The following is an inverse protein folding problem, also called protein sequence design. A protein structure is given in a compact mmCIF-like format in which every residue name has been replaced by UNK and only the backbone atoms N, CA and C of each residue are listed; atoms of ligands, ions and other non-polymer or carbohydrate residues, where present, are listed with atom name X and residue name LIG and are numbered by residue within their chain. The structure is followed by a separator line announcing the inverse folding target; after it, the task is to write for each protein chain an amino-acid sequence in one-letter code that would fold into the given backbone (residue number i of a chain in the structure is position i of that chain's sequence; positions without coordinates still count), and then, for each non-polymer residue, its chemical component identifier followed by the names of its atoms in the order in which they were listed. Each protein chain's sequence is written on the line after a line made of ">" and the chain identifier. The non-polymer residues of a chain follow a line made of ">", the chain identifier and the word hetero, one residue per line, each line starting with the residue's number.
data_IF_668567957430
#
_entry.id   IF_668567957430
#
_cell.length_a   1.000
_cell.length_b   1.000
_cell.length_c   1.000
_cell.angle_alpha   90.00
_cell.angle_beta   90.00
_cell.angle_gamma   90.00
#
_symmetry.space_group_name_H-M   'P 1'
#
loop_
_entity.id
_entity.type
_entity.pdbx_description
1 polymer ?
#
# COMPACT_ATOMS: atom_id res chain seq x y z
N UNK A 1 -13.66 2.31 14.04
CA UNK A 1 -13.10 2.49 12.91
C UNK A 1 -12.38 1.46 12.25
N UNK A 2 -12.53 0.76 10.94
CA UNK A 2 -11.02 0.45 10.50
C UNK A 2 -10.73 1.09 9.54
N UNK A 3 -8.95 0.52 9.45
CA UNK A 3 -8.34 1.51 8.94
C UNK A 3 -7.76 0.46 7.85
N UNK A 4 -7.76 0.82 6.49
CA UNK A 4 -6.81 -0.68 5.71
C UNK A 4 -5.91 0.25 4.82
N UNK A 5 -4.93 -0.45 4.91
CA UNK A 5 -3.72 0.52 3.80
C UNK A 5 -3.89 -0.62 3.29
N UNK A 6 -3.33 -0.24 1.71
CA UNK A 6 -3.12 -0.96 0.32
C UNK A 6 -1.97 0.15 0.09
N UNK A 7 -0.53 -0.64 -0.75
CA UNK A 7 0.37 0.18 -1.71
C UNK A 7 0.79 -0.82 -2.15
N UNK A 8 1.96 -0.17 -3.28
CA UNK A 8 3.26 -0.89 -3.85
C UNK A 8 4.05 -1.65 -2.62
N UNK A 9 4.68 -2.90 -3.06
CA UNK A 9 5.81 -3.39 -2.48
C UNK A 9 6.69 -2.35 -1.83
N UNK A 10 7.29 -2.50 -0.48
CA UNK A 10 7.90 -1.57 0.10
C UNK A 10 7.68 -0.27 0.24
N UNK A 11 6.39 -0.15 0.19
CA UNK A 11 5.52 1.54 0.61
C UNK A 11 5.35 2.00 1.61
N UNK A 12 5.66 0.93 2.85
CA UNK A 12 5.71 1.36 4.20
C UNK A 12 4.19 0.63 4.93
N UNK A 13 3.54 -0.20 3.73
CA UNK A 13 1.88 -0.39 4.73
C UNK A 13 2.45 -0.95 6.11
N UNK A 14 2.74 -2.10 6.23
CA UNK A 14 3.05 -2.76 7.69
C UNK A 14 3.57 -1.82 8.76
N UNK A 15 5.05 -0.92 8.31
CA UNK A 15 5.20 -0.08 9.09
C UNK A 15 3.96 0.40 9.71
N UNK A 16 3.32 1.30 8.30
CA UNK A 16 2.30 2.06 9.06
C UNK A 16 1.14 1.55 9.72
N UNK A 17 1.23 0.09 9.77
CA UNK A 17 0.02 -0.08 10.12
C UNK A 17 0.61 -0.70 11.60
N UNK A 18 1.29 -1.15 12.22
CA UNK A 18 2.00 -1.17 13.66
C UNK A 18 1.81 0.15 14.17
N UNK A 19 2.14 1.44 13.40
CA UNK A 19 2.58 2.45 13.68
C UNK A 19 1.09 2.80 14.63
N UNK A 20 0.02 2.72 13.67
CA UNK A 20 -1.34 3.04 14.28
C UNK A 20 -2.27 1.97 14.68
N UNK A 21 -1.54 1.02 15.09
CA UNK A 21 -1.82 -0.09 16.09
C UNK A 21 -1.38 0.35 17.56
N UNK A 22 0.31 0.62 17.39
CA UNK A 22 0.36 1.61 18.76
C UNK A 22 -0.24 2.03 19.21
N UNK A 23 -1.33 3.02 18.61
CA UNK A 23 -1.52 4.93 18.92
C UNK A 23 -3.48 3.45 19.67
N UNK A 24 -3.42 2.50 19.04
CA UNK A 24 -4.98 2.08 19.69
C UNK A 24 -5.51 2.30 18.43
N UNK A 25 -5.30 2.41 17.37
CA UNK A 25 -6.15 1.88 15.55
C UNK A 25 -6.47 0.76 15.18
N UNK A 26 -7.68 0.62 15.08
CA UNK A 26 -8.15 -0.97 14.67
C UNK A 26 -7.40 -0.76 12.98
N UNK A 27 -6.05 -0.95 12.50
CA UNK A 27 -5.64 -0.90 11.47
C UNK A 27 -4.88 -2.53 11.23
N UNK A 28 -5.11 -2.18 9.66
CA UNK A 28 -4.79 -3.57 9.00
C UNK A 28 -4.03 -3.43 7.15
N UNK A 29 -2.96 -4.34 7.08
CA UNK A 29 -2.95 -4.34 5.77
C UNK A 29 -3.46 -4.85 4.38
N UNK A 30 -3.83 -4.72 3.35
CA UNK A 30 -4.53 -5.61 2.70
C UNK A 30 -3.13 -5.82 1.34
N UNK A 31 -3.47 -6.95 0.74
CA UNK A 31 -2.15 -6.86 -0.35
C UNK A 31 -2.99 -6.83 -1.74
N UNK A 32 -3.60 -5.94 -1.72
CA UNK A 32 -4.25 -5.41 -3.12
C UNK A 32 -3.24 -5.49 -4.27
N UNK A 33 -2.10 -5.34 -3.86
CA UNK A 33 -1.25 -5.25 -5.49
C UNK A 33 -0.73 -6.48 -5.86
N UNK A 34 -0.57 -7.76 -4.71
CA UNK A 34 -0.45 -9.31 -5.68
C UNK A 34 -2.06 -9.54 -5.87
N UNK A 35 -3.16 -8.67 -6.38
CA UNK A 35 -4.32 -9.18 -6.44
C UNK A 35 -4.60 -9.20 -7.66
N UNK A 36 -5.28 -9.55 -8.71
CA UNK A 36 -6.01 -9.32 -9.94
C UNK A 36 -7.89 -8.98 -9.59
N UNK A 37 -7.76 -8.79 -8.51
CA UNK A 37 -9.37 -8.35 -8.17
C UNK A 37 -8.91 -7.30 -7.74
N UNK A 38 -9.73 -6.15 -8.45
CA UNK A 38 -9.38 -5.12 -8.30
C UNK A 38 -10.17 -4.45 -6.78
N UNK A 39 -11.32 -5.23 -6.72
CA UNK A 39 -12.19 -4.45 -5.32
C UNK A 39 -11.95 -5.86 -3.72
N UNK A 40 -10.46 -5.98 -4.35
CA UNK A 40 -9.96 -6.86 -2.74
C UNK A 40 -9.99 -6.35 -1.72
N UNK A 41 -9.58 -5.06 -1.38
CA UNK A 41 -9.91 -4.49 -0.40
C UNK A 41 -11.41 -3.83 0.06
N UNK A 42 -12.30 -4.09 -0.70
CA UNK A 42 -13.69 -4.16 -0.24
C UNK A 42 -14.17 -4.94 0.81
N UNK A 43 -13.70 -6.21 0.44
CA UNK A 43 -13.68 -7.03 1.36
C UNK A 43 -13.25 -7.34 3.09
N UNK A 44 -12.00 -6.33 3.08
CA UNK A 44 -11.48 -6.12 4.39
C UNK A 44 -13.22 -4.95 4.88
N UNK A 45 -13.65 -4.40 4.09
CA UNK A 45 -14.58 -3.07 5.07
C UNK A 45 -13.82 -2.38 5.75
N UNK A 46 -13.12 -1.14 5.05
CA UNK A 46 -12.47 -0.07 5.86
C UNK A 46 -13.56 0.56 5.87
N UNK A 47 -13.13 1.57 7.01
CA UNK A 47 -14.30 2.82 7.30
C UNK A 47 -13.54 3.99 6.65
N UNK A 48 -11.89 3.77 6.28
CA UNK A 48 -10.88 4.38 6.09
C UNK A 48 -10.05 3.83 5.19
N UNK A 49 -9.76 3.98 3.97
CA UNK A 49 -8.94 3.54 2.85
C UNK A 49 -7.48 4.29 2.64
N UNK A 50 -6.07 3.65 3.04
CA UNK A 50 -5.12 4.74 3.08
C UNK A 50 -4.44 3.61 1.59
N UNK A 51 -3.86 4.60 0.50
CA UNK A 51 -3.09 4.13 -0.30
C UNK A 51 -1.77 4.68 -0.23
N UNK A 52 -0.61 4.05 0.40
CA UNK A 52 0.61 4.04 -0.23
C UNK A 52 1.29 3.57 -2.12
N UNK A 53 2.24 4.97 -2.29
CA UNK A 53 3.07 4.51 -3.16
C UNK A 53 4.02 5.04 -2.99
N UNK A 54 5.36 4.31 -3.86
CA UNK A 54 7.28 4.23 -3.89
C UNK A 54 7.04 4.64 -4.97
N UNK A 55 8.49 5.13 -5.37
CA UNK A 55 9.33 5.49 -7.07
C UNK A 55 9.92 3.75 -6.66
N UNK A 56 10.52 3.43 -7.67
CA UNK A 56 11.42 2.46 -8.10
C UNK A 56 12.92 2.36 -7.31
N UNK A 57 12.72 3.75 -7.23
CA UNK A 57 14.17 4.01 -6.69
C UNK A 57 14.27 3.58 -4.99
N UNK A 58 13.09 4.58 -4.58
CA UNK A 58 13.17 4.35 -3.34
C UNK A 58 12.63 2.99 -3.05
N UNK A 59 11.93 2.07 -4.09
CA UNK A 59 11.87 0.38 -3.50
C UNK A 59 13.03 -0.35 -3.45
N UNK A 60 13.74 0.12 -4.26
CA UNK A 60 15.47 -0.78 -4.34
C UNK A 60 16.56 -0.50 -3.24
N UNK A 61 16.31 1.17 -3.05
CA UNK A 61 16.78 1.65 -1.48
C UNK A 61 16.62 0.43 -0.60
N UNK A 62 15.41 0.30 -0.43
CA UNK A 62 14.78 0.00 1.03
C UNK A 62 15.04 -1.52 0.37
N UNK A 63 15.12 -1.84 -0.30
CA UNK A 63 15.21 -3.48 -0.85
C UNK A 63 16.17 -3.86 -2.02
N UNK A 64 17.41 -3.44 -1.67
CA UNK A 64 18.05 -3.63 -2.76
C UNK A 64 18.10 -5.24 -3.82
N UNK A 65 17.68 -6.22 -3.39
CA UNK A 65 18.01 -7.58 -3.47
C UNK A 65 17.05 -7.40 -4.83
N UNK A 66 15.64 -6.76 -4.58
CA UNK A 66 14.57 -6.36 -5.84
C UNK A 66 15.12 -6.38 -7.06
N UNK A 67 14.37 -7.83 -7.68
CA UNK A 67 15.39 -8.15 -9.13
C UNK A 67 14.45 -7.57 -10.45
N UNK A 68 13.24 -6.84 -10.06
CA UNK A 68 11.94 -6.79 -10.85
C UNK A 68 12.06 -4.76 -10.78
N UNK A 69 11.88 -4.30 -11.80
CA UNK A 69 11.81 -3.32 -12.01
C UNK A 69 10.59 -2.34 -12.66
N UNK A 70 10.61 -1.26 -13.36
CA UNK A 70 9.17 -0.24 -13.54
C UNK A 70 8.10 -1.01 -13.68
N UNK A 71 8.42 -1.85 -14.54
CA UNK A 71 7.18 -2.83 -15.32
C UNK A 71 6.46 -3.73 -14.44
N UNK A 72 7.22 -4.16 -13.41
CA UNK A 72 5.82 -5.02 -12.74
C UNK A 72 5.71 -4.00 -11.82
N UNK A 73 6.21 -2.50 -11.25
CA UNK A 73 5.91 -1.76 -10.70
C UNK A 73 4.49 -0.83 -10.83
N UNK A 74 4.55 -1.51 -12.82
CA UNK A 74 3.37 -1.11 -13.09
C UNK A 74 2.18 -1.39 -13.47
N UNK A 75 2.49 -3.04 -13.28
CA UNK A 75 1.24 -3.84 -12.36
C UNK A 75 0.66 -4.19 -11.72
N UNK A 76 1.57 -3.46 -10.26
CA UNK A 76 1.33 -3.84 -8.97
C UNK A 76 0.22 -2.14 -9.00
N UNK A 77 0.60 -1.25 -9.65
CA UNK A 77 0.03 0.28 -9.89
C UNK A 77 -1.15 -0.14 -10.22
N UNK A 78 -1.65 -0.78 -11.27
CA UNK A 78 -2.65 -0.71 -11.89
C UNK A 78 -3.53 -1.97 -11.08
N UNK A 79 -3.30 -2.90 -10.61
CA UNK A 79 -3.87 -3.81 -9.24
C UNK A 79 -4.19 -2.63 -8.58
N UNK A 80 -3.54 -1.67 -7.70
CA UNK A 80 -3.72 -0.77 -6.62
C UNK A 80 -4.89 0.26 -7.40
N UNK A 81 -5.50 0.35 -8.97
CA UNK A 81 -5.53 1.71 -9.58
C UNK A 81 -7.15 1.68 -9.03
N UNK A 82 -7.95 0.62 -8.61
CA UNK A 82 -9.38 1.01 -7.94
C UNK A 82 -9.48 1.51 -6.11
N UNK A 83 -8.37 1.05 -5.75
CA UNK A 83 -8.36 1.16 -4.38
C UNK A 83 -7.80 2.30 -4.35
N UNK A 84 -6.75 2.93 -5.00
CA UNK A 84 -6.84 4.29 -5.06
C UNK A 84 -7.42 5.29 -5.63
N UNK A 85 -8.41 5.26 -6.10
CA UNK A 85 -9.49 5.75 -6.99
C UNK A 85 -10.52 5.91 -5.74
N UNK A 86 -10.58 5.03 -4.82
CA UNK A 86 -11.42 5.05 -3.70
C UNK A 86 -10.77 5.55 -1.99
N UNK A 87 -9.38 5.31 -2.38
CA UNK A 87 -8.82 6.38 -1.00
C UNK A 87 -9.64 7.52 0.00
N UNK A 88 -9.30 7.15 1.09
CA UNK A 88 -9.55 8.66 1.49
C UNK A 88 -8.04 9.34 1.85
N UNK A 89 -7.08 8.72 1.94
CA UNK A 89 -5.86 9.03 1.57
C UNK A 89 -5.09 8.58 0.46
N UNK A 90 -4.30 9.35 -0.11
CA UNK A 90 -3.18 8.81 -1.15
C UNK A 90 -1.41 9.59 -0.78
N UNK A 91 -0.11 8.68 -0.19
CA UNK A 91 0.42 9.05 0.83
C UNK A 91 1.49 8.49 -0.34
N UNK A 92 2.61 9.47 -1.06
CA UNK A 92 3.81 8.99 -1.72
C UNK A 92 4.90 8.75 -0.93
N UNK A 93 5.46 7.78 -0.14
CA UNK A 93 6.36 7.39 1.17
C UNK A 93 7.32 7.68 0.60
N UNK A 94 8.46 8.34 -0.60
CA UNK A 94 9.31 8.52 -0.86
C UNK A 94 10.44 8.97 0.00
N UNK A 95 9.70 10.00 0.98
CA UNK A 95 10.57 10.63 1.54
C UNK A 95 10.61 10.53 3.03
N UNK A 96 9.99 9.56 3.37
CA UNK A 96 9.68 8.78 4.76
C UNK A 96 11.44 7.70 4.93
N UNK A 97 11.75 7.64 6.05
CA UNK A 97 12.33 6.37 5.94
C UNK A 97 12.28 5.35 6.77
#
# INVERSE_FOLDING_TARGET
>A
MRIIIVGVCASGTTTLARHLQHRGYDAHTCAQEHSEVPTLWQAAKPDVLICLDASMETIRRRRPWVMWGETYLDVERRRLAHARAHADLVLPTDDLT
#
